data_IF_706640439828
#
_entry.id   IF_706640439828
#
_cell.length_a   1.000
_cell.length_b   1.000
_cell.length_c   1.000
_cell.angle_alpha   90.00
_cell.angle_beta   90.00
_cell.angle_gamma   90.00
#
_symmetry.space_group_name_H-M   'P 1'
#
loop_
_entity.id
_entity.type
_entity.pdbx_description
1 polymer ?
#
# COMPACT_ATOMS: atom_id res chain seq x y z
N UNK A 1 -12.33 -20.26 -22.91
CA UNK A 1 -13.21 -20.22 -22.14
C UNK A 1 -12.22 -20.45 -20.77
N UNK A 2 -11.58 -19.18 -19.78
CA UNK A 2 -10.89 -19.87 -18.58
C UNK A 2 -11.71 -19.67 -17.60
N UNK A 3 -12.56 -21.28 -17.26
CA UNK A 3 -13.06 -21.69 -16.12
C UNK A 3 -11.95 -21.64 -14.88
N UNK A 4 -11.53 -20.76 -14.64
CA UNK A 4 -10.53 -20.67 -13.32
C UNK A 4 -11.29 -20.63 -11.92
N UNK A 5 -11.32 -21.58 -11.13
CA UNK A 5 -11.97 -21.95 -10.02
C UNK A 5 -11.22 -21.07 -8.92
N UNK A 6 -10.73 -20.31 -9.28
CA UNK A 6 -9.99 -19.68 -8.41
C UNK A 6 -8.68 -19.98 -7.07
N UNK A 7 -8.42 -21.39 -7.10
CA UNK A 7 -7.55 -22.48 -6.28
C UNK A 7 -6.48 -22.02 -5.51
N UNK A 8 -6.22 -20.89 -6.40
CA UNK A 8 -4.49 -20.96 -6.43
C UNK A 8 -4.19 -19.29 -6.23
N UNK A 9 -3.99 -19.19 -4.94
CA UNK A 9 -4.89 -17.69 -4.35
C UNK A 9 -3.48 -17.00 -3.75
N UNK A 10 -3.04 -16.40 -4.11
CA UNK A 10 -1.52 -15.27 -3.62
C UNK A 10 -2.26 -14.19 -2.61
N UNK A 11 -2.06 -14.29 -1.10
CA UNK A 11 -2.55 -12.76 -0.78
C UNK A 11 -1.97 -11.93 -1.04
N UNK A 12 -2.06 -10.94 -1.08
CA UNK A 12 -1.87 -9.56 -2.03
C UNK A 12 -1.88 -8.97 -0.26
N UNK A 13 -1.01 -8.80 0.78
CA UNK A 13 -1.45 -8.44 1.95
C UNK A 13 -2.76 -6.87 1.91
N UNK A 14 -3.36 -7.02 2.76
CA UNK A 14 -3.97 -6.12 3.13
C UNK A 14 -3.32 -5.36 4.16
N UNK A 15 -3.44 -3.53 4.02
CA UNK A 15 -2.88 -2.49 4.64
C UNK A 15 -1.77 -2.18 3.99
N UNK A 16 -2.09 -1.06 2.94
CA UNK A 16 -1.01 0.06 2.62
C UNK A 16 -1.65 1.03 3.53
N UNK A 17 -0.81 0.92 4.89
CA UNK A 17 -1.06 2.38 5.88
C UNK A 17 -0.44 3.31 5.07
N UNK A 18 -0.70 3.98 4.30
CA UNK A 18 -0.40 4.97 3.04
C UNK A 18 -0.40 6.18 4.39
N UNK A 19 1.01 7.13 4.25
CA UNK A 19 1.77 7.89 4.84
C UNK A 19 1.73 9.27 3.77
N UNK A 20 1.20 10.43 4.30
CA UNK A 20 1.09 11.92 3.34
C UNK A 20 2.02 12.54 4.31
N UNK A 21 3.11 12.99 3.31
CA UNK A 21 4.05 13.82 4.07
C UNK A 21 3.21 15.42 4.12
N UNK A 22 3.33 16.13 5.39
CA UNK A 22 2.65 17.58 5.10
C UNK A 22 3.41 18.67 4.58
N UNK A 23 4.44 18.31 4.59
CA UNK A 23 4.86 19.57 3.89
C UNK A 23 4.90 19.32 2.32
N UNK A 24 5.39 18.34 1.67
CA UNK A 24 4.87 18.01 0.07
C UNK A 24 4.11 17.46 -0.26
N UNK A 25 3.19 16.99 0.51
CA UNK A 25 2.14 15.81 0.31
C UNK A 25 2.35 14.54 -0.08
N UNK A 26 3.79 14.51 -0.56
CA UNK A 26 3.97 13.13 -1.06
C UNK A 26 3.06 12.08 -0.56
N UNK A 27 2.39 11.20 -0.91
CA UNK A 27 2.29 9.78 -0.57
C UNK A 27 2.31 8.63 -0.95
N UNK A 28 3.08 7.82 -0.31
CA UNK A 28 4.27 6.67 0.54
C UNK A 28 3.38 5.89 1.15
N UNK A 29 4.23 4.74 0.89
CA UNK A 29 3.11 3.52 2.07
C UNK A 29 4.24 3.55 3.19
N UNK A 30 4.16 2.97 4.26
CA UNK A 30 4.95 2.49 5.42
C UNK A 30 6.09 1.54 5.15
N UNK A 31 5.66 0.36 4.13
CA UNK A 31 6.84 -0.36 3.50
C UNK A 31 7.34 0.60 2.26
N UNK A 32 7.68 1.27 1.36
CA UNK A 32 8.09 1.94 1.01
C UNK A 32 9.01 3.22 1.35
N UNK A 33 8.37 3.59 2.50
CA UNK A 33 8.95 4.82 3.70
C UNK A 33 10.46 4.52 3.58
N UNK A 34 10.96 3.05 4.03
CA UNK A 34 11.59 2.50 4.71
C UNK A 34 12.68 3.25 5.63
N UNK A 35 13.12 4.38 5.66
CA UNK A 35 13.62 5.34 6.70
C UNK A 35 12.70 6.46 6.77
N UNK A 36 12.48 6.76 8.30
CA UNK A 36 11.38 6.99 8.68
C UNK A 36 11.32 8.52 8.08
N UNK A 37 12.09 9.18 7.46
CA UNK A 37 11.43 10.38 6.92
C UNK A 37 11.45 10.83 5.17
N UNK A 38 10.50 11.84 4.80
CA UNK A 38 10.54 12.08 3.89
C UNK A 38 11.56 12.47 2.44
N UNK A 39 11.76 11.31 1.74
CA UNK A 39 12.82 11.38 1.05
C UNK A 39 13.09 12.54 0.05
N UNK A 40 11.39 13.37 -1.10
CA UNK A 40 11.22 14.52 -1.23
C UNK A 40 11.64 15.60 -0.58
N UNK A 41 11.10 15.63 0.64
CA UNK A 41 11.43 16.76 1.55
C UNK A 41 13.36 16.82 1.49
N UNK A 42 13.96 15.85 1.83
CA UNK A 42 15.06 15.91 2.22
C UNK A 42 16.02 15.81 0.40
N UNK A 43 15.53 15.24 -0.52
CA UNK A 43 16.14 16.23 -1.74
C UNK A 43 15.99 17.24 -2.03
N UNK A 44 14.86 18.07 -1.83
CA UNK A 44 14.49 19.42 -2.05
C UNK A 44 14.79 20.29 -1.81
N UNK A 45 15.16 20.06 -0.25
CA UNK A 45 15.63 20.87 0.58
C UNK A 45 16.89 20.79 1.87
N UNK A 46 17.33 19.60 1.63
CA UNK A 46 17.88 18.89 2.62
C UNK A 46 17.92 18.77 4.08
N UNK A 47 16.13 18.39 4.21
CA UNK A 47 15.74 18.52 5.42
C UNK A 47 14.96 17.18 5.69
N UNK A 48 15.59 16.62 6.66
CA UNK A 48 14.46 15.34 6.61
C UNK A 48 13.26 15.80 7.92
N UNK A 49 12.61 15.70 7.04
CA UNK A 49 10.91 15.78 7.20
C UNK A 49 10.56 14.25 7.80
N UNK A 50 9.69 14.43 8.98
CA UNK A 50 8.98 13.19 9.87
C UNK A 50 7.93 13.29 10.27
N UNK A 51 7.19 14.08 9.34
CA UNK A 51 5.70 14.89 9.79
C UNK A 51 5.12 14.16 8.69
N UNK A 52 4.92 13.06 9.05
CA UNK A 52 3.59 12.68 8.01
C UNK A 52 2.26 12.27 8.92
N UNK A 53 1.32 12.32 7.70
CA UNK A 53 -0.31 12.13 8.05
C UNK A 53 -0.72 11.10 7.44
N UNK A 54 -0.80 10.10 8.82
CA UNK A 54 -1.52 8.74 8.17
C UNK A 54 -3.09 8.90 7.48
N UNK A 55 -2.98 8.44 6.36
CA UNK A 55 -4.03 8.48 5.58
C UNK A 55 -4.35 6.95 5.72
N UNK A 56 -5.00 7.01 7.12
CA UNK A 56 -6.07 5.46 7.97
C UNK A 56 -7.21 5.25 6.44
N UNK A 57 -6.23 4.62 5.61
CA UNK A 57 -7.95 3.66 4.87
C UNK A 57 -8.13 2.51 5.78
N UNK A 58 -9.17 2.75 5.62
CA UNK A 58 -10.00 2.32 6.88
C UNK A 58 -9.51 1.03 6.93
N UNK A 59 -9.39 0.18 7.74
CA UNK A 59 -8.76 -0.90 7.59
C UNK A 59 -10.05 -1.74 7.02
N UNK A 60 -9.90 -1.90 5.66
CA UNK A 60 -10.84 -2.64 4.83
C UNK A 60 -10.39 -3.62 5.10
N UNK A 61 -10.98 -4.88 5.55
CA UNK A 61 -11.13 -6.26 6.47
C UNK A 61 -11.41 -6.92 4.76
N UNK A 62 -10.66 -6.53 4.01
CA UNK A 62 -10.47 -6.99 2.40
C UNK A 62 -9.66 -7.27 1.81
N UNK A 63 -9.18 -8.28 2.08
CA UNK A 63 -8.24 -9.71 1.50
C UNK A 63 -8.43 -9.86 0.37
N UNK A 64 -7.38 -9.21 -0.09
CA UNK A 64 -7.28 -9.42 -2.06
C UNK A 64 -6.23 -10.10 -1.79
N UNK A 65 -6.83 -11.23 -3.07
CA UNK A 65 -6.05 -12.24 -3.13
C UNK A 65 -5.65 -12.40 -4.70
N UNK A 66 -4.72 -12.42 -4.91
CA UNK A 66 -4.37 -12.88 -6.37
C UNK A 66 -4.46 -14.08 -7.37
N UNK A 67 -5.23 -14.70 -8.06
CA UNK A 67 -5.13 -15.99 -8.77
C UNK A 67 -3.92 -15.90 -9.30
N UNK A 68 -3.04 -17.21 -9.26
CA UNK A 68 -1.82 -17.47 -9.90
C UNK A 68 -2.22 -17.66 -11.52
N UNK A 69 -3.03 -18.74 -11.33
CA UNK A 69 -3.33 -19.55 -12.75
C UNK A 69 -4.02 -18.36 -14.06
N UNK A 70 -4.84 -17.29 -13.14
CA UNK A 70 -5.67 -16.32 -14.19
C UNK A 70 -5.48 -14.67 -14.06
N UNK A 71 -4.37 -14.83 -13.25
CA UNK A 71 -4.03 -13.49 -12.62
C UNK A 71 -5.32 -12.27 -12.19
N UNK A 72 -6.35 -13.07 -12.13
CA UNK A 72 -7.22 -12.12 -11.50
C UNK A 72 -7.67 -11.64 -10.11
N UNK A 73 -7.81 -10.61 -9.78
CA UNK A 73 -7.22 -10.19 -8.32
C UNK A 73 -9.08 -10.43 -7.71
N UNK A 74 -9.39 -11.18 -6.97
CA UNK A 74 -10.40 -11.10 -5.88
C UNK A 74 -10.30 -10.68 -4.66
N UNK A 75 -11.85 -9.56 -4.35
CA UNK A 75 -11.05 -9.43 -3.28
C UNK A 75 -12.75 -9.68 -2.54
N UNK A 76 -12.68 -10.23 -1.06
CA UNK A 76 -12.95 -10.76 0.04
C UNK A 76 -13.01 -10.07 0.77
N UNK A 77 -14.40 -9.68 1.33
CA UNK A 77 -14.76 -8.88 2.45
C UNK A 77 -14.83 -10.04 3.51
N UNK A 78 -13.93 -10.17 5.09
CA UNK A 78 -13.53 -11.03 5.64
C UNK A 78 -14.93 -10.57 6.79
#
# INVERSE_FOLDING_TARGET
MTDCLHKNLTLIKERTDKLRCKICHLTITSEELGENYCPECYERTGKKQYDFEKLALKPSNISQYRCEDCNATIKTKG
#
